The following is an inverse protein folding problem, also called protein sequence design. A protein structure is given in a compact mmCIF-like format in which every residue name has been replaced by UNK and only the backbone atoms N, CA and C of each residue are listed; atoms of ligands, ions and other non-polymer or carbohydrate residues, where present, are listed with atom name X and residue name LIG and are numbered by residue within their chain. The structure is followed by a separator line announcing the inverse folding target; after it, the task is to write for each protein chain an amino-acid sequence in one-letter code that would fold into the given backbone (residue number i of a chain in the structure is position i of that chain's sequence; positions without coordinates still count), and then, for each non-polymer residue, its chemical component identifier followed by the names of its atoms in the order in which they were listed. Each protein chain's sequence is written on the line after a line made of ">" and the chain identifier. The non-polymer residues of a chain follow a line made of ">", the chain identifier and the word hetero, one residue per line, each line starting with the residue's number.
data_IF_410013730110
#
_entry.id   IF_410013730110
#
_cell.length_a   1.000
_cell.length_b   1.000
_cell.length_c   1.000
_cell.angle_alpha   90.00
_cell.angle_beta   90.00
_cell.angle_gamma   90.00
#
_symmetry.space_group_name_H-M   'P 1'
#
loop_
_entity.id
_entity.type
_entity.pdbx_description
1 polymer ?
#
# COMPACT_ATOMS: atom_id res chain seq x y z
N UNK A 1 -1.92 -58.36 -55.20
CA UNK A 1 -2.64 -58.09 -53.99
C UNK A 1 -1.83 -57.58 -52.26
N UNK A 2 -2.67 -56.33 -52.34
CA UNK A 2 -2.30 -55.40 -51.33
C UNK A 2 -2.13 -55.53 -49.85
N UNK A 3 -1.79 -55.36 -48.80
CA UNK A 3 -1.88 -55.97 -47.58
C UNK A 3 -2.52 -55.11 -46.57
N UNK A 4 -3.69 -55.57 -46.07
CA UNK A 4 -4.54 -54.35 -45.13
C UNK A 4 -3.82 -53.60 -43.67
N UNK A 5 -3.51 -52.39 -43.59
CA UNK A 5 -2.52 -51.50 -42.63
C UNK A 5 -3.29 -51.89 -41.45
N UNK A 6 -3.11 -52.69 -40.33
CA UNK A 6 -4.10 -52.92 -38.76
C UNK A 6 -3.62 -51.63 -38.12
N UNK A 7 -4.86 -51.38 -37.16
CA UNK A 7 -4.91 -49.85 -36.62
C UNK A 7 -4.08 -50.33 -35.09
N UNK A 8 -2.79 -49.34 -34.72
CA UNK A 8 -2.30 -49.32 -33.55
C UNK A 8 -3.14 -49.00 -32.39
N UNK A 9 -3.26 -49.97 -31.21
CA UNK A 9 -3.77 -49.01 -30.14
C UNK A 9 -3.58 -47.53 -29.94
N UNK A 10 -3.98 -46.49 -29.34
CA UNK A 10 -3.93 -45.01 -28.70
C UNK A 10 -2.57 -45.51 -27.64
N UNK A 11 -1.68 -44.76 -27.41
CA UNK A 11 -0.42 -44.41 -26.16
C UNK A 11 -1.03 -43.84 -25.04
N UNK A 12 -2.31 -43.11 -24.94
CA UNK A 12 -2.93 -42.62 -24.09
C UNK A 12 -3.91 -43.08 -23.51
N UNK A 13 -3.98 -43.60 -22.44
CA UNK A 13 -5.42 -44.39 -21.60
C UNK A 13 -6.23 -42.98 -20.81
N UNK A 14 -7.14 -42.35 -20.88
CA UNK A 14 -7.43 -41.32 -20.30
C UNK A 14 -8.00 -41.90 -18.75
N UNK A 15 -8.20 -43.25 -18.80
CA UNK A 15 -9.15 -43.81 -17.18
C UNK A 15 -7.61 -44.15 -16.74
N UNK A 16 -6.58 -44.46 -16.82
CA UNK A 16 -5.60 -44.16 -16.29
C UNK A 16 -5.47 -43.31 -14.60
N UNK A 17 -5.37 -42.16 -14.75
CA UNK A 17 -5.65 -41.02 -13.99
C UNK A 17 -6.72 -40.59 -12.69
N UNK A 18 -7.68 -41.36 -12.97
CA UNK A 18 -8.79 -41.36 -11.92
C UNK A 18 -8.64 -42.37 -10.92
N UNK A 19 -7.89 -43.24 -10.49
CA UNK A 19 -7.37 -44.07 -9.97
C UNK A 19 -6.74 -43.96 -8.81
N UNK A 20 -5.54 -43.14 -9.47
CA UNK A 20 -4.64 -42.74 -8.77
C UNK A 20 -4.34 -41.40 -7.70
N UNK A 21 -5.33 -40.67 -8.41
CA UNK A 21 -5.26 -39.29 -7.58
C UNK A 21 -5.68 -39.09 -6.57
N UNK A 22 -7.19 -39.84 -6.28
CA UNK A 22 -8.20 -39.74 -4.86
C UNK A 22 -7.26 -40.26 -3.42
N UNK A 23 -6.09 -41.39 -4.11
CA UNK A 23 -5.25 -41.84 -2.70
C UNK A 23 -4.80 -40.94 -2.50
N UNK A 24 -4.17 -40.10 -2.99
CA UNK A 24 -2.54 -39.50 -3.03
C UNK A 24 -3.25 -38.09 -2.00
N UNK A 25 -4.22 -37.69 -1.77
CA UNK A 25 -4.96 -36.52 -0.95
C UNK A 25 -5.18 -36.60 0.78
N UNK A 26 -4.35 -35.92 1.39
CA UNK A 26 -4.96 -36.51 2.65
C UNK A 26 -6.34 -36.41 3.14
N UNK A 27 -6.98 -36.88 3.58
CA UNK A 27 -8.55 -36.42 3.68
C UNK A 27 -8.35 -36.18 5.24
N UNK A 28 -9.19 -34.63 5.05
CA UNK A 28 -9.63 -33.64 6.18
C UNK A 28 -9.72 -34.39 7.15
N UNK A 29 -9.10 -34.36 8.36
CA UNK A 29 -9.80 -34.57 9.72
C UNK A 29 -10.84 -34.05 9.98
N UNK A 30 -11.98 -34.99 10.08
CA UNK A 30 -13.37 -34.18 10.73
C UNK A 30 -12.58 -33.19 12.21
N UNK A 31 -12.61 -32.35 11.95
CA UNK A 31 -12.59 -31.16 13.47
C UNK A 31 -13.92 -31.25 14.22
N UNK A 32 -13.89 -31.88 15.46
CA UNK A 32 -15.03 -32.18 16.31
C UNK A 32 -15.58 -30.21 16.52
N UNK A 33 -16.97 -30.38 16.08
CA UNK A 33 -17.63 -29.03 16.64
C UNK A 33 -17.32 -29.13 17.91
N UNK A 34 -16.87 -28.21 18.58
CA UNK A 34 -16.72 -27.83 20.19
C UNK A 34 -18.52 -27.30 20.72
N UNK A 35 -18.64 -27.90 21.65
CA UNK A 35 -20.52 -27.82 21.60
C UNK A 35 -20.30 -26.48 22.63
N UNK A 36 -21.75 -25.94 22.37
CA UNK A 36 -21.74 -24.48 23.05
C UNK A 36 -22.13 -24.50 24.79
N UNK A 37 -20.94 -23.69 25.24
CA UNK A 37 -21.28 -23.64 26.47
C UNK A 37 -22.13 -22.19 27.06
N UNK A 38 -23.04 -22.64 27.86
CA UNK A 38 -24.38 -21.84 28.02
C UNK A 38 -23.41 -20.87 28.59
N UNK A 39 -24.12 -19.26 28.61
CA UNK A 39 -23.94 -18.37 29.77
C UNK A 39 -24.00 -18.37 31.12
N UNK A 40 -23.47 -17.68 31.95
CA UNK A 40 -24.31 -17.93 33.42
C UNK A 40 -24.99 -16.43 33.67
N UNK A 41 -25.78 -16.41 34.54
CA UNK A 41 -26.80 -15.10 34.85
C UNK A 41 -25.88 -13.76 35.35
N UNK A 42 -26.43 -12.85 34.88
CA UNK A 42 -26.26 -11.35 35.30
C UNK A 42 -26.35 -10.86 36.62
N UNK A 43 -26.05 -10.57 37.49
CA UNK A 43 -26.36 -9.43 38.42
C UNK A 43 -26.87 -7.80 38.03
N UNK A 44 -27.46 -7.67 38.68
CA UNK A 44 -28.20 -6.17 38.50
C UNK A 44 -27.36 -4.67 38.85
N UNK A 45 -27.83 -3.43 37.73
CA UNK A 45 -27.41 -2.26 37.97
C UNK A 45 -28.26 -1.69 38.99
N UNK A 46 -27.11 -0.90 39.46
CA UNK A 46 -28.18 0.42 40.24
C UNK A 46 -27.70 1.64 39.94
N UNK A 47 -27.99 3.08 39.71
CA UNK A 47 -28.87 4.44 39.64
C UNK A 47 -27.28 4.85 39.73
N UNK A 48 -27.56 6.34 38.83
CA UNK A 48 -27.00 7.29 38.81
C UNK A 48 -27.42 8.02 39.99
N UNK A 49 -26.46 8.91 40.04
CA UNK A 49 -26.89 10.37 40.60
C UNK A 49 -26.48 11.78 39.58
N UNK A 50 -26.96 12.53 39.40
CA UNK A 50 -27.11 13.94 38.63
C UNK A 50 -26.04 15.04 39.96
N UNK A 51 -25.22 15.76 39.59
CA UNK A 51 -25.20 16.65 39.86
C UNK A 51 -24.73 17.66 39.05
N UNK A 52 -25.19 18.94 38.60
CA UNK A 52 -24.18 19.89 38.15
C UNK A 52 -24.91 20.84 38.99
N UNK A 53 -24.73 22.27 39.95
CA UNK A 53 -23.40 23.48 38.73
C UNK A 53 -22.31 23.93 40.03
N UNK A 54 -21.40 24.65 39.74
CA UNK A 54 -21.50 26.86 39.45
C UNK A 54 -19.92 26.91 39.47
N UNK A 55 -19.63 28.28 38.96
CA UNK A 55 -18.79 28.52 38.48
C UNK A 55 -17.36 29.41 39.07
N UNK A 56 -16.58 29.77 39.42
CA UNK A 56 -16.46 31.35 39.32
C UNK A 56 -15.60 32.08 38.17
N UNK A 57 -16.08 33.09 37.47
CA UNK A 57 -15.47 34.05 37.38
C UNK A 57 -14.30 34.69 37.72
N UNK A 58 -13.24 34.85 36.46
CA UNK A 58 -12.49 36.13 36.24
C UNK A 58 -12.08 36.32 35.25
N UNK A 59 -12.18 37.74 34.04
CA UNK A 59 -11.16 38.04 33.52
C UNK A 59 -10.22 39.32 34.07
N UNK A 60 -9.35 39.74 33.36
CA UNK A 60 -9.28 40.48 31.70
C UNK A 60 -7.41 40.68 31.38
N UNK A 61 -7.83 40.93 30.05
CA UNK A 61 -6.96 41.65 29.36
C UNK A 61 -5.42 41.27 29.13
N UNK A 62 -4.93 41.00 28.05
CA UNK A 62 -4.58 42.04 27.26
C UNK A 62 -4.25 41.56 25.85
N UNK A 63 -4.73 42.14 24.72
CA UNK A 63 -3.55 42.14 23.02
C UNK A 63 -3.16 44.12 23.56
N UNK A 64 -2.63 44.07 22.61
CA UNK A 64 -2.30 43.84 21.10
C UNK A 64 -0.58 44.19 21.14
N UNK A 65 0.32 42.73 19.91
CA UNK A 65 0.93 44.14 19.24
C UNK A 65 1.79 42.77 18.49
N UNK A 66 1.92 42.92 16.90
CA UNK A 66 2.82 43.07 15.61
C UNK A 66 2.95 44.37 15.20
N UNK A 67 3.82 44.52 14.33
CA UNK A 67 5.10 43.80 14.29
C UNK A 67 5.81 44.55 13.49
N UNK A 68 7.78 43.62 13.61
CA UNK A 68 8.27 43.69 13.18
C UNK A 68 9.51 42.78 12.09
N UNK A 69 9.94 43.36 10.93
CA UNK A 69 10.49 42.67 10.28
C UNK A 69 11.83 42.38 10.44
N UNK A 70 12.63 41.62 9.54
CA UNK A 70 14.08 41.16 10.30
C UNK A 70 15.37 41.98 9.79
N UNK A 71 16.09 41.61 11.04
CA UNK A 71 17.65 42.08 10.68
C UNK A 71 18.54 41.01 10.00
N UNK A 72 18.84 41.68 8.89
CA UNK A 72 20.50 40.77 8.07
C UNK A 72 21.69 40.67 8.74
N UNK A 73 22.25 40.24 9.39
CA UNK A 73 23.90 40.02 8.96
C UNK A 73 24.31 39.14 7.91
N UNK A 74 25.14 39.45 7.05
CA UNK A 74 26.17 38.95 6.35
C UNK A 74 26.98 38.16 7.41
N UNK A 75 27.94 37.57 7.56
CA UNK A 75 29.92 37.77 7.11
C UNK A 75 30.27 36.75 6.34
N UNK A 76 31.16 36.87 5.44
CA UNK A 76 32.48 36.22 5.27
C UNK A 76 32.81 35.26 4.90
N UNK A 77 33.38 35.12 3.96
CA UNK A 77 34.77 34.29 3.01
C UNK A 77 35.18 33.18 3.99
N UNK A 78 35.30 32.10 3.32
CA UNK A 78 35.50 30.43 3.19
C UNK A 78 37.01 30.70 2.41
N UNK A 79 38.24 30.50 2.54
CA UNK A 79 39.05 30.52 1.81
C UNK A 79 39.21 28.63 1.12
N UNK A 80 39.52 28.26 -0.13
CA UNK A 80 39.44 27.26 -0.73
C UNK A 80 40.64 26.31 -0.32
N UNK A 81 40.62 25.42 0.38
CA UNK A 81 41.67 24.64 0.37
C UNK A 81 41.52 23.09 -0.86
N UNK A 82 42.18 22.84 -1.53
CA UNK A 82 41.77 22.09 -3.02
C UNK A 82 43.10 20.78 -2.02
N UNK A 83 42.03 19.85 -1.42
CA UNK A 83 43.40 18.56 -1.56
C UNK A 83 42.70 17.40 -1.92
N UNK A 84 42.70 16.53 -2.73
CA UNK A 84 42.36 15.00 -3.30
C UNK A 84 43.62 14.23 -3.69
N UNK A 85 44.23 13.31 -3.29
CA UNK A 85 43.24 12.02 -3.60
C UNK A 85 43.51 11.04 -2.38
N UNK A 86 42.62 10.48 -1.96
CA UNK A 86 42.83 8.99 -1.54
C UNK A 86 42.23 8.08 -1.25
N UNK A 87 42.11 6.93 -1.87
CA UNK A 87 40.72 6.06 -1.97
C UNK A 87 41.38 4.66 -0.88
N UNK A 88 40.94 4.27 -0.37
CA UNK A 88 40.55 2.65 -0.19
C UNK A 88 39.15 2.07 0.38
N UNK A 89 38.94 1.34 -0.33
CA UNK A 89 38.05 -0.02 0.54
C UNK A 89 36.44 -0.22 0.62
N UNK A 90 35.88 -0.62 -0.58
CA UNK A 90 35.29 -1.76 -0.40
C UNK A 90 33.87 -1.46 0.90
N UNK A 91 32.60 -1.60 0.37
CA UNK A 91 31.26 -1.49 0.97
C UNK A 91 30.30 -2.51 0.10
N UNK A 92 29.63 -3.20 0.34
CA UNK A 92 28.83 -4.65 -0.66
C UNK A 92 27.67 -3.68 -0.60
N UNK A 93 27.32 -2.91 -2.30
CA UNK A 93 26.53 -2.69 -2.48
C UNK A 93 25.55 -3.45 -3.17
N UNK A 94 25.02 -4.22 -2.14
CA UNK A 94 23.92 -5.15 -3.26
C UNK A 94 22.55 -4.56 -3.90
N UNK A 95 22.90 -3.72 -4.87
CA UNK A 95 22.06 -3.09 -5.90
C UNK A 95 21.70 -4.14 -6.82
N UNK A 96 21.39 -5.54 -6.59
CA UNK A 96 21.03 -6.21 -7.86
C UNK A 96 20.34 -5.40 -8.80
N UNK A 97 20.54 -5.07 -9.94
CA UNK A 97 19.72 -4.32 -10.90
C UNK A 97 20.63 -4.45 -12.06
N UNK A 98 20.61 -5.42 -12.67
CA UNK A 98 21.38 -6.12 -14.25
C UNK A 98 21.55 -4.58 -15.14
N UNK A 99 22.57 -4.34 -15.28
CA UNK A 99 22.85 -3.15 -16.40
C UNK A 99 23.46 -4.39 -17.29
N UNK A 100 22.45 -4.60 -18.13
CA UNK A 100 23.01 -5.50 -19.53
C UNK A 100 21.66 -4.53 -20.20
N UNK A 101 22.66 -4.45 -21.52
CA UNK A 101 22.02 -4.17 -22.79
C UNK A 101 20.86 -4.17 -23.83
N UNK A 102 20.27 -3.20 -24.35
CA UNK A 102 18.85 -3.46 -25.09
C UNK A 102 18.43 -4.81 -25.72
N UNK A 103 18.32 -5.48 -25.62
CA UNK A 103 17.84 -6.53 -25.88
C UNK A 103 16.10 -6.36 -25.59
N UNK A 104 15.09 -6.73 -26.36
CA UNK A 104 14.12 -6.34 -26.64
C UNK A 104 13.12 -7.10 -25.58
N UNK A 105 13.60 -6.68 -23.94
CA UNK A 105 13.48 -7.58 -22.52
C UNK A 105 11.79 -7.32 -22.81
N UNK A 106 11.25 -8.05 -22.71
CA UNK A 106 10.14 -8.67 -22.22
C UNK A 106 9.85 -7.38 -20.93
N UNK A 107 9.28 -7.00 -20.90
CA UNK A 107 8.65 -5.33 -20.26
C UNK A 107 7.91 -6.24 -19.33
N UNK A 108 8.48 -6.86 -17.87
CA UNK A 108 6.95 -7.23 -17.24
C UNK A 108 6.42 -5.88 -16.68
N UNK A 109 5.41 -6.10 -16.58
CA UNK A 109 4.70 -5.21 -16.17
C UNK A 109 4.82 -4.94 -14.94
N UNK A 110 4.36 -3.57 -14.42
CA UNK A 110 5.09 -3.06 -12.81
C UNK A 110 3.94 -3.98 -12.08
N UNK A 111 5.16 -4.22 -10.70
CA UNK A 111 4.21 -4.51 -9.33
C UNK A 111 3.98 -3.90 -8.07
N UNK A 112 3.15 -3.81 -7.69
CA UNK A 112 3.04 -3.24 -6.11
C UNK A 112 2.67 -3.95 -5.01
N UNK A 113 2.73 -3.29 -3.70
CA UNK A 113 2.38 -4.27 -2.34
C UNK A 113 1.26 -3.41 -1.79
N UNK A 114 0.18 -4.01 -1.62
CA UNK A 114 -1.13 -3.42 -1.38
C UNK A 114 -1.36 -3.78 -0.24
N UNK A 115 -1.84 -3.39 0.83
CA UNK A 115 -2.67 -4.02 2.48
C UNK A 115 -3.77 -4.91 1.67
N UNK A 116 -4.00 -5.79 2.36
CA UNK A 116 -5.31 -6.45 2.10
C UNK A 116 -6.72 -5.70 1.77
N UNK A 117 -7.03 -4.87 3.09
CA UNK A 117 -8.13 -4.23 2.55
C UNK A 117 -8.38 -3.31 1.27
N UNK A 118 -7.34 -2.98 0.96
CA UNK A 118 -6.87 -2.04 -0.31
C UNK A 118 -7.39 -2.95 -1.80
N UNK A 119 -6.42 -4.31 -1.89
CA UNK A 119 -6.49 -5.05 -2.53
C UNK A 119 -8.13 -5.07 -2.55
N UNK A 120 -8.51 -5.93 -2.01
CA UNK A 120 -9.98 -6.40 -1.47
C UNK A 120 -10.98 -5.65 -2.45
N UNK A 121 -10.74 -4.10 -2.06
CA UNK A 121 -12.10 -3.43 -2.19
C UNK A 121 -11.55 -2.98 -4.28
N UNK A 122 -10.09 -2.69 -4.61
CA UNK A 122 -9.04 -2.88 -5.87
C UNK A 122 -10.50 -3.99 -6.44
N UNK A 123 -10.20 -5.14 -6.18
CA UNK A 123 -10.51 -6.70 -6.39
C UNK A 123 -12.43 -6.22 -6.78
N UNK A 124 -13.12 -6.33 -5.40
CA UNK A 124 -14.42 -5.58 -5.63
C UNK A 124 -14.62 -4.87 -6.91
N UNK A 125 -14.13 -3.90 -6.96
CA UNK A 125 -14.70 -2.83 -8.17
C UNK A 125 -14.58 -3.27 -9.29
N UNK A 126 -13.45 -4.17 -9.61
CA UNK A 126 -13.13 -5.05 -11.40
C UNK A 126 -13.98 -6.13 -11.45
N UNK A 127 -14.21 -6.65 -10.39
CA UNK A 127 -15.33 -7.73 -10.39
C UNK A 127 -16.73 -7.16 -10.96
N UNK A 128 -16.70 -6.32 -9.81
CA UNK A 128 -18.53 -5.38 -10.41
C UNK A 128 -18.41 -4.72 -11.84
N UNK A 129 -17.37 -4.37 -12.53
CA UNK A 129 -17.25 -3.85 -13.72
C UNK A 129 -16.95 -4.83 -14.44
N UNK A 130 -16.49 -6.21 -14.25
CA UNK A 130 -16.87 -7.32 -15.30
C UNK A 130 -18.12 -7.92 -15.31
N UNK A 131 -18.83 -8.05 -14.68
CA UNK A 131 -19.93 -8.68 -14.10
C UNK A 131 -21.35 -7.63 -14.94
N UNK A 132 -21.28 -6.20 -14.85
CA UNK A 132 -21.64 -5.03 -16.04
C UNK A 132 -21.53 -5.22 -17.15
N UNK A 133 -20.04 -4.65 -17.67
CA UNK A 133 -19.22 -4.25 -18.82
C UNK A 133 -18.53 -5.73 -19.18
N UNK A 134 -19.13 -6.80 -19.74
CA UNK A 134 -18.16 -7.83 -20.09
C UNK A 134 -17.44 -7.48 -21.18
N UNK A 135 -16.36 -7.61 -21.17
CA UNK A 135 -15.32 -7.22 -22.52
C UNK A 135 -15.32 -5.56 -22.36
N UNK A 136 -15.28 -4.84 -21.43
CA UNK A 136 -14.90 -3.48 -21.66
C UNK A 136 -14.62 -3.00 -20.43
N UNK A 137 -14.40 -3.80 -18.81
CA UNK A 137 -14.17 -3.69 -17.76
C UNK A 137 -12.60 -3.14 -17.65
N UNK A 138 -11.75 -2.96 -16.95
CA UNK A 138 -10.36 -1.77 -16.58
C UNK A 138 -9.99 -2.57 -16.40
N UNK A 139 -8.35 -2.81 -16.29
CA UNK A 139 -7.87 -3.57 -15.40
C UNK A 139 -7.45 -3.08 -13.86
N UNK A 140 -7.01 -3.56 -13.58
CA UNK A 140 -6.21 -3.10 -12.08
C UNK A 140 -5.43 -2.08 -12.17
N UNK A 141 -4.83 -1.82 -13.25
CA UNK A 141 -3.48 -0.99 -13.82
C UNK A 141 -4.69 0.23 -14.47
N UNK A 142 -5.49 0.14 -15.03
CA UNK A 142 -6.55 1.37 -15.35
C UNK A 142 -6.90 2.04 -14.27
N UNK A 143 -7.54 0.87 -13.63
CA UNK A 143 -8.39 1.31 -12.16
C UNK A 143 -7.40 2.14 -11.37
N UNK A 144 -6.16 1.99 -10.93
CA UNK A 144 -4.74 2.61 -10.24
C UNK A 144 -4.65 4.08 -11.23
N UNK A 145 -4.28 3.75 -12.46
CA UNK A 145 -4.03 5.52 -13.31
C UNK A 145 -5.60 6.31 -12.98
N UNK A 146 -6.24 6.14 -13.31
CA UNK A 146 -7.57 6.88 -13.08
C UNK A 146 -7.95 7.12 -11.65
N UNK A 147 -7.53 6.23 -10.66
CA UNK A 147 -6.90 6.86 -9.10
C UNK A 147 -6.28 8.04 -9.04
N UNK A 148 -4.87 7.63 -9.08
CA UNK A 148 -4.33 8.82 -9.14
C UNK A 148 -4.33 10.09 -9.67
N UNK A 149 -5.08 10.18 -11.62
CA UNK A 149 -5.40 11.44 -11.90
C UNK A 149 -6.44 12.32 -11.62
N UNK A 150 -7.58 11.51 -10.91
CA UNK A 150 -8.84 11.95 -10.48
C UNK A 150 -8.45 12.31 -8.95
N UNK A 151 -7.59 11.98 -7.89
CA UNK A 151 -6.62 12.89 -6.69
C UNK A 151 -5.52 13.32 -6.71
N UNK A 152 -4.84 13.63 -8.11
CA UNK A 152 -3.65 14.15 -8.16
C UNK A 152 -3.47 15.39 -7.09
N UNK A 153 -4.30 16.07 -7.26
CA UNK A 153 -4.37 17.64 -6.89
C UNK A 153 -4.13 17.34 -4.78
N UNK A 154 -4.83 16.13 -4.64
CA UNK A 154 -4.90 15.37 -2.97
C UNK A 154 -3.41 15.06 -2.87
N UNK A 155 -2.62 14.23 -4.03
CA UNK A 155 -1.71 13.16 -3.49
C UNK A 155 -0.50 14.41 -4.09
N UNK A 156 -0.28 15.13 -4.81
CA UNK A 156 0.58 16.17 -4.27
C UNK A 156 0.98 16.82 -3.61
N UNK A 157 0.38 17.17 -2.74
CA UNK A 157 0.53 17.74 -1.04
C UNK A 157 0.41 16.70 0.16
N UNK A 158 -0.02 15.42 -0.40
CA UNK A 158 -0.08 14.12 0.78
C UNK A 158 1.02 14.57 1.76
N UNK A 159 2.31 14.19 0.91
CA UNK A 159 3.16 14.00 2.10
C UNK A 159 3.79 15.12 2.24
N UNK A 160 3.89 16.46 1.73
CA UNK A 160 4.08 17.65 1.89
C UNK A 160 3.85 17.88 3.52
N UNK A 161 2.67 18.00 3.78
CA UNK A 161 1.97 17.78 5.32
C UNK A 161 2.48 16.62 6.38
N UNK A 162 3.55 16.52 5.91
CA UNK A 162 4.09 15.46 7.64
C UNK A 162 4.43 16.52 8.74
N UNK A 163 2.85 16.38 9.33
CA UNK A 163 3.70 17.27 11.05
C UNK A 163 4.14 15.91 11.32
N UNK A 164 5.34 16.17 12.31
CA UNK A 164 5.46 15.67 13.58
C UNK A 164 4.82 15.77 14.47
N UNK A 165 4.36 14.71 15.07
CA UNK A 165 3.12 15.35 16.11
C UNK A 165 3.54 14.57 17.23
N UNK A 166 3.46 14.84 18.66
CA UNK A 166 3.45 14.57 20.06
C UNK A 166 2.59 13.85 20.16
N UNK A 167 2.09 12.83 19.75
CA UNK A 167 0.72 11.61 20.28
C UNK A 167 0.45 12.12 21.65
N UNK A 168 -0.69 12.42 22.30
CA UNK A 168 -1.50 12.55 23.70
C UNK A 168 -0.33 11.01 25.38
N UNK A 169 0.38 11.77 25.29
CA UNK A 169 0.92 10.93 26.86
C UNK A 169 2.75 10.63 26.26
N UNK A 170 2.36 10.65 24.91
CA UNK A 170 4.08 10.64 24.60
C UNK A 170 5.46 11.75 24.89
N UNK A 171 6.56 11.10 25.18
CA UNK A 171 7.33 12.19 25.13
C UNK A 171 8.31 12.76 24.25
N UNK A 172 8.30 12.12 22.83
CA UNK A 172 8.98 11.92 21.25
C UNK A 172 7.77 12.96 20.38
N UNK A 173 8.20 13.38 19.73
CA UNK A 173 8.02 14.02 18.10
C UNK A 173 8.08 13.06 17.49
N UNK A 174 6.69 12.16 16.61
CA UNK A 174 6.91 11.33 15.73
C UNK A 174 6.47 11.96 14.70
N UNK A 175 6.64 11.30 13.34
CA UNK A 175 6.20 11.78 11.97
C UNK A 175 4.60 11.00 12.24
N UNK A 176 3.98 12.23 12.28
CA UNK A 176 2.37 12.08 12.11
C UNK A 176 1.90 12.13 11.02
N UNK A 177 1.66 10.84 9.67
CA UNK A 177 1.42 11.52 8.20
C UNK A 177 -0.43 10.27 8.37
N UNK A 178 -1.15 11.22 7.90
CA UNK A 178 -2.55 10.88 7.05
C UNK A 178 -1.86 10.32 5.91
N UNK A 179 -0.65 10.26 5.37
CA UNK A 179 -0.85 9.25 4.13
C UNK A 179 -0.16 7.91 4.50
N UNK A 180 0.18 7.00 3.68
CA UNK A 180 0.93 5.48 4.24
C UNK A 180 1.86 5.60 4.30
N UNK A 181 2.60 5.49 5.70
CA UNK A 181 3.73 5.19 6.09
C UNK A 181 4.66 4.44 5.10
N UNK A 182 6.16 5.05 5.32
CA UNK A 182 7.13 4.44 4.30
C UNK A 182 7.48 3.06 5.08
N UNK A 183 7.56 2.66 5.99
CA UNK A 183 7.40 1.38 7.31
C UNK A 183 6.05 1.06 7.59
N UNK A 184 5.21 0.19 7.13
CA UNK A 184 4.12 -0.38 7.80
C UNK A 184 4.22 -1.39 8.77
N UNK A 185 3.41 -1.25 9.94
CA UNK A 185 2.95 -2.76 10.50
C UNK A 185 1.30 -3.17 9.79
N UNK A 186 1.63 -4.32 9.18
CA UNK A 186 0.12 -4.97 8.67
C UNK A 186 0.10 -5.97 9.45
N UNK A 187 -1.74 -5.87 9.93
CA UNK A 187 -2.11 -6.98 10.40
C UNK A 187 -2.02 -8.08 9.46
N UNK A 188 -2.16 -8.21 8.56
CA UNK A 188 -2.75 -8.99 7.21
C UNK A 188 -1.74 -9.22 6.75
N UNK A 189 -1.30 -9.67 6.28
CA UNK A 189 -0.15 -9.87 5.20
C UNK A 189 -0.30 -9.20 3.63
N UNK A 190 0.72 -8.12 3.16
CA UNK A 190 0.44 -7.42 1.83
C UNK A 190 0.72 -8.61 0.87
N UNK A 191 -0.32 -8.07 -0.17
CA UNK A 191 -0.74 -8.51 -1.23
C UNK A 191 0.40 -8.31 -2.79
N UNK A 192 0.89 -8.44 -3.00
CA UNK A 192 1.63 -8.43 -4.74
C UNK A 192 0.37 -8.05 -5.80
N UNK A 193 0.36 -7.24 -6.67
CA UNK A 193 -0.63 -6.75 -7.44
C UNK A 193 0.61 -6.39 -8.75
N UNK A 194 -0.08 -7.23 -9.99
CA UNK A 194 0.93 -7.09 -11.07
C UNK A 194 -0.26 -5.47 -11.69
N UNK A 195 0.32 -4.38 -12.16
CA UNK A 195 -0.43 -3.49 -12.45
C UNK A 195 -0.44 -3.62 -14.25
N UNK A 196 -1.70 -4.99 -14.77
CA UNK A 196 -1.90 -4.87 -15.84
C UNK A 196 -1.97 -4.09 -17.02
N UNK A 197 -1.97 -3.82 -18.02
CA UNK A 197 -2.14 -2.67 -18.84
C UNK A 197 -1.62 -1.38 -18.97
N UNK A 198 -0.59 -1.61 -18.01
CA UNK A 198 0.22 -0.01 -17.51
C UNK A 198 1.72 -0.28 -18.50
N UNK A 199 1.26 0.43 -19.42
CA UNK A 199 2.65 0.70 -20.45
C UNK A 199 4.22 1.11 -19.50
N UNK A 200 5.45 1.00 -20.28
CA UNK A 200 6.81 0.85 -20.10
C UNK A 200 6.50 2.89 -19.76
N UNK A 201 6.36 3.79 -20.57
CA UNK A 201 5.94 4.83 -20.38
C UNK A 201 5.34 5.42 -18.97
N UNK A 202 4.00 4.84 -19.17
CA UNK A 202 3.47 5.09 -17.92
C UNK A 202 4.26 4.68 -16.53
N UNK A 203 4.18 3.60 -16.56
CA UNK A 203 5.42 2.93 -15.39
C UNK A 203 6.57 4.17 -15.12
N UNK A 204 7.73 4.49 -16.31
CA UNK A 204 8.48 5.55 -15.66
C UNK A 204 7.63 6.90 -15.52
N UNK A 205 6.47 7.24 -15.81
CA UNK A 205 5.82 8.57 -14.97
C UNK A 205 5.30 8.55 -13.52
N UNK A 206 4.65 7.08 -13.45
CA UNK A 206 4.45 6.90 -11.74
C UNK A 206 5.88 6.99 -11.06
N UNK A 207 7.29 6.15 -11.32
CA UNK A 207 8.45 6.38 -10.60
C UNK A 207 8.82 8.52 -10.72
N UNK A 208 8.69 8.97 -11.56
CA UNK A 208 8.51 10.56 -11.67
C UNK A 208 7.55 11.78 -10.74
N UNK A 209 6.56 10.60 -10.26
CA UNK A 209 5.60 11.84 -9.79
C UNK A 209 6.02 10.53 -7.96
N UNK A 210 6.37 9.60 -8.25
CA UNK A 210 6.66 9.11 -6.59
C UNK A 210 7.51 10.10 -6.11
N UNK A 211 9.09 10.71 -7.08
CA UNK A 211 9.92 11.56 -6.74
C UNK A 211 9.24 12.92 -6.29
N UNK A 212 8.75 13.53 -7.46
CA UNK A 212 8.21 14.64 -7.32
C UNK A 212 7.15 14.93 -6.06
N UNK A 213 6.16 13.53 -5.91
CA UNK A 213 5.49 14.28 -4.51
C UNK A 213 6.18 13.46 -3.29
N UNK A 214 7.11 13.13 -3.10
CA UNK A 214 7.96 12.40 -2.38
C UNK A 214 7.37 11.36 -1.60
N UNK A 215 6.63 10.38 -1.98
CA UNK A 215 5.85 9.42 -1.92
C UNK A 215 6.34 8.00 -0.99
N UNK A 216 7.89 8.04 -1.16
CA UNK A 216 9.20 7.25 -0.89
C UNK A 216 9.05 5.73 -1.84
N UNK A 217 7.61 5.12 -2.14
CA UNK A 217 7.72 4.10 -3.15
C UNK A 217 6.47 3.93 -3.86
N UNK A 218 6.66 3.58 -5.45
CA UNK A 218 5.51 3.88 -6.45
C UNK A 218 4.02 2.81 -5.63
N UNK A 219 4.30 1.68 -4.99
CA UNK A 219 3.74 1.12 -3.27
C UNK A 219 2.73 2.16 -2.96
N UNK A 220 3.42 3.33 -2.09
CA UNK A 220 3.13 3.76 -1.20
C UNK A 220 1.67 4.84 -2.15
N UNK A 221 2.41 5.34 -3.18
CA UNK A 221 1.69 6.09 -4.16
C UNK A 221 0.41 5.62 -4.77
N UNK A 222 0.24 4.32 -4.97
CA UNK A 222 -0.63 3.47 -5.43
C UNK A 222 -1.87 3.61 -4.36
N UNK A 223 -1.01 2.96 -3.31
CA UNK A 223 -1.97 2.98 -2.48
C UNK A 223 -2.63 3.69 -1.64
N UNK A 224 -2.15 4.90 -1.57
CA UNK A 224 -2.49 6.41 -1.47
C UNK A 224 -3.83 6.93 -1.57
N UNK A 225 -3.68 6.46 -3.62
CA UNK A 225 -4.61 7.26 -4.64
C UNK A 225 -5.96 6.31 -4.32
N UNK A 226 -5.33 4.66 -3.86
CA UNK A 226 -6.76 3.97 -3.97
C UNK A 226 -7.82 4.38 -2.56
N UNK A 227 -7.05 4.44 -1.51
CA UNK A 227 -7.27 4.97 -0.54
C UNK A 227 -8.75 6.19 -0.59
N UNK A 228 -7.61 7.26 -1.48
CA UNK A 228 -8.62 8.31 -1.73
C UNK A 228 -9.58 7.98 -2.38
N UNK A 229 -9.76 6.96 -3.53
CA UNK A 229 -11.06 6.66 -4.14
C UNK A 229 -11.99 5.86 -3.99
N UNK A 230 -11.34 4.89 -2.42
CA UNK A 230 -12.41 3.93 -2.34
C UNK A 230 -12.98 4.84 -0.61
N UNK A 231 -12.17 5.73 -0.40
CA UNK A 231 -12.83 6.49 1.21
C UNK A 231 -12.38 5.50 2.48
N UNK A 232 -10.98 4.79 2.27
CA UNK A 232 -10.46 4.24 3.54
C UNK A 232 -9.75 4.96 3.65
N UNK A 233 -9.81 5.84 4.11
CA UNK A 233 -8.65 6.93 5.31
C UNK A 233 -8.93 6.71 6.44
N UNK A 234 -8.04 6.14 7.26
CA UNK A 234 -7.91 5.80 9.30
C UNK A 234 -8.52 7.38 9.40
N UNK A 235 -9.83 6.90 10.05
CA UNK A 235 -10.60 8.01 10.88
C UNK A 235 -9.87 8.12 11.96
N UNK A 236 -9.20 9.39 12.17
CA UNK A 236 -8.96 10.07 13.75
C UNK A 236 -9.23 10.06 14.72
#
# INVERSE_FOLDING_TARGET
>A
MTPTRQKAKPVFDPSALDQDLDDLWPAPKTHQTPQPVAPPPAPAAPSTPHTTPTPPLAAPTSSPAQPAAPETPLPTAVPQIAVSPTTPAAQPANHSGDAQQPNKARIRPPEVLLSSEVYDELYRVQLAEKKVRRGLARTMGAIVLDAIEAHATRLATTWANQQDAVGEGQLFERPSSNAVPRRRRHATAPRTVVLSGVTAANGQRLDNLVLAWGAGTRSALVEQALRYEFDLLPHR
#
